data_IF_284544148757
#
_entry.id   IF_284544148757
#
_cell.length_a   1.000
_cell.length_b   1.000
_cell.length_c   1.000
_cell.angle_alpha   90.00
_cell.angle_beta   90.00
_cell.angle_gamma   90.00
#
_symmetry.space_group_name_H-M   'P 1'
#
loop_
_entity.id
_entity.type
_entity.pdbx_description
1 polymer ?
#
# COMPACT_ATOMS: atom_id res chain seq x y z
N UNK A 1 -45.96 -29.93 -25.00
CA UNK A 1 -45.47 -30.04 -23.75
C UNK A 1 -46.32 -29.23 -23.12
N UNK A 2 -46.99 -30.05 -22.30
CA UNK A 2 -47.57 -29.20 -20.85
C UNK A 2 -47.08 -27.73 -20.65
N UNK A 3 -48.13 -27.05 -20.65
CA UNK A 3 -47.23 -25.64 -19.71
C UNK A 3 -46.51 -25.79 -18.19
N UNK A 4 -45.74 -25.42 -17.74
CA UNK A 4 -45.26 -25.70 -16.67
C UNK A 4 -45.58 -25.40 -15.48
N UNK A 5 -46.25 -25.72 -14.54
CA UNK A 5 -47.16 -25.48 -13.24
C UNK A 5 -46.13 -24.58 -12.09
N UNK A 6 -46.82 -23.62 -11.39
CA UNK A 6 -46.27 -22.77 -10.88
C UNK A 6 -45.66 -23.05 -10.40
N UNK A 7 -45.56 -24.56 -9.52
CA UNK A 7 -44.65 -24.82 -8.75
C UNK A 7 -43.42 -25.44 -9.01
N UNK A 8 -43.34 -25.59 -10.09
CA UNK A 8 -42.61 -25.93 -10.84
C UNK A 8 -41.56 -24.99 -11.61
N UNK A 9 -42.16 -23.87 -12.05
CA UNK A 9 -41.41 -22.37 -12.02
C UNK A 9 -40.71 -22.04 -10.94
N UNK A 10 -41.45 -22.25 -9.54
CA UNK A 10 -40.80 -21.46 -8.40
C UNK A 10 -39.74 -22.37 -8.07
N UNK A 11 -39.57 -24.10 -8.14
CA UNK A 11 -38.30 -24.81 -7.85
C UNK A 11 -37.17 -24.91 -8.95
N UNK A 12 -37.43 -24.39 -10.69
CA UNK A 12 -36.60 -23.97 -10.99
C UNK A 12 -35.81 -22.65 -10.82
N UNK A 13 -36.73 -21.74 -10.52
CA UNK A 13 -36.11 -20.67 -9.69
C UNK A 13 -34.60 -20.77 -8.80
N UNK A 14 -35.53 -21.40 -7.59
CA UNK A 14 -34.70 -21.20 -6.40
C UNK A 14 -33.51 -22.15 -7.11
N UNK A 15 -33.21 -23.71 -7.94
CA UNK A 15 -32.18 -24.11 -8.60
C UNK A 15 -31.30 -23.67 -9.42
N UNK A 16 -31.70 -22.11 -9.98
CA UNK A 16 -31.10 -21.14 -11.00
C UNK A 16 -30.31 -20.60 -9.57
N UNK A 17 -30.64 -20.09 -8.79
CA UNK A 17 -30.31 -19.14 -7.73
C UNK A 17 -29.15 -19.62 -6.84
N UNK A 18 -29.60 -21.39 -6.61
CA UNK A 18 -28.64 -22.42 -5.40
C UNK A 18 -27.25 -22.50 -6.73
N UNK A 19 -27.48 -22.21 -7.86
CA UNK A 19 -26.37 -22.44 -8.52
C UNK A 19 -25.39 -21.07 -8.98
N UNK A 20 -26.18 -19.76 -9.08
CA UNK A 20 -25.16 -18.91 -9.79
C UNK A 20 -25.47 -17.65 -8.82
N UNK A 21 -26.07 -17.65 -7.38
CA UNK A 21 -26.36 -17.02 -6.68
C UNK A 21 -26.77 -15.58 -7.29
N UNK A 22 -27.87 -15.53 -8.08
CA UNK A 22 -28.22 -14.66 -8.88
C UNK A 22 -29.82 -14.18 -7.78
N UNK A 23 -30.10 -12.92 -7.57
CA UNK A 23 -31.54 -12.58 -7.62
C UNK A 23 -32.48 -13.01 -8.31
N UNK A 24 -33.64 -13.30 -7.32
CA UNK A 24 -35.04 -14.11 -7.56
C UNK A 24 -34.99 -13.42 -8.66
N UNK A 25 -35.39 -11.94 -9.08
CA UNK A 25 -35.56 -11.24 -9.94
C UNK A 25 -34.89 -11.81 -11.42
N UNK A 26 -33.58 -11.93 -10.91
CA UNK A 26 -32.89 -12.08 -12.19
C UNK A 26 -32.79 -13.58 -12.49
N UNK A 27 -32.85 -14.26 -11.23
CA UNK A 27 -33.42 -15.52 -12.04
C UNK A 27 -34.71 -15.98 -12.68
N UNK A 28 -35.78 -15.31 -12.40
CA UNK A 28 -36.88 -15.64 -13.17
C UNK A 28 -36.93 -14.72 -14.47
N UNK A 29 -36.38 -13.54 -14.92
CA UNK A 29 -36.08 -12.98 -15.90
C UNK A 29 -35.05 -13.77 -16.90
N UNK A 30 -34.39 -14.59 -16.60
CA UNK A 30 -33.44 -15.61 -17.30
C UNK A 30 -34.24 -16.82 -17.97
N UNK A 31 -35.36 -17.67 -16.74
CA UNK A 31 -35.91 -18.39 -17.27
C UNK A 31 -36.63 -18.42 -17.72
N UNK A 32 -37.57 -17.30 -17.56
CA UNK A 32 -38.60 -16.61 -18.82
C UNK A 32 -38.27 -16.53 -20.02
N UNK A 33 -36.94 -16.06 -20.40
CA UNK A 33 -36.45 -15.81 -21.58
C UNK A 33 -35.72 -16.67 -22.24
N UNK A 34 -35.16 -17.31 -21.56
CA UNK A 34 -34.71 -19.13 -22.54
C UNK A 34 -35.86 -20.30 -21.92
N UNK A 35 -36.94 -20.31 -21.77
CA UNK A 35 -38.79 -21.19 -21.93
C UNK A 35 -38.23 -22.00 -20.73
N UNK A 36 -37.82 -21.26 -19.87
CA UNK A 36 -37.77 -22.33 -18.56
C UNK A 36 -36.93 -23.57 -18.64
N UNK A 37 -35.85 -23.40 -19.06
CA UNK A 37 -34.75 -24.30 -19.59
C UNK A 37 -33.76 -23.88 -18.56
N UNK A 38 -33.38 -25.01 -17.41
CA UNK A 38 -32.36 -24.31 -16.21
C UNK A 38 -31.05 -24.51 -17.41
N UNK A 39 -30.67 -25.19 -17.79
CA UNK A 39 -29.09 -24.95 -17.94
C UNK A 39 -28.68 -23.61 -18.96
N UNK A 40 -29.64 -23.97 -19.98
CA UNK A 40 -29.87 -22.34 -21.15
C UNK A 40 -29.78 -21.45 -20.22
N UNK A 41 -30.53 -20.79 -19.13
CA UNK A 41 -30.52 -20.07 -18.77
C UNK A 41 -29.26 -19.71 -17.18
N UNK A 42 -28.51 -20.79 -16.85
CA UNK A 42 -27.18 -21.02 -15.86
C UNK A 42 -26.28 -20.28 -17.45
N UNK A 43 -26.45 -20.51 -18.53
CA UNK A 43 -25.43 -20.31 -19.16
C UNK A 43 -25.16 -18.97 -19.63
N UNK A 44 -26.80 -18.02 -19.48
CA UNK A 44 -27.38 -17.24 -19.97
C UNK A 44 -26.48 -15.95 -18.99
N UNK A 45 -26.91 -16.50 -17.40
CA UNK A 45 -26.21 -16.47 -16.24
C UNK A 45 -24.68 -15.38 -16.42
N UNK A 46 -23.71 -16.49 -16.61
CA UNK A 46 -22.95 -15.81 -17.28
C UNK A 46 -22.27 -14.91 -18.16
N UNK A 47 -23.55 -14.69 -19.12
CA UNK A 47 -23.22 -13.91 -20.21
C UNK A 47 -24.15 -12.44 -20.06
N UNK A 48 -24.69 -12.84 -18.79
CA UNK A 48 -25.07 -11.53 -18.47
C UNK A 48 -24.48 -10.68 -17.39
N UNK A 49 -23.77 -9.67 -17.28
CA UNK A 49 -22.82 -8.70 -16.35
C UNK A 49 -23.93 -7.84 -15.25
N UNK A 50 -25.29 -7.56 -15.81
CA UNK A 50 -26.30 -7.37 -15.10
C UNK A 50 -26.47 -7.92 -13.83
N UNK A 51 -26.71 -9.41 -14.14
CA UNK A 51 -27.04 -10.31 -13.48
C UNK A 51 -26.15 -10.70 -12.34
N UNK A 52 -24.36 -10.99 -12.96
CA UNK A 52 -23.55 -11.27 -12.35
C UNK A 52 -23.44 -9.82 -11.36
N UNK A 53 -23.00 -8.83 -11.40
CA UNK A 53 -22.89 -7.89 -10.04
C UNK A 53 -24.53 -7.57 -9.29
N UNK A 54 -25.30 -8.16 -9.65
CA UNK A 54 -26.90 -7.99 -8.90
C UNK A 54 -26.23 -9.40 -7.31
N UNK A 55 -25.78 -10.53 -8.47
CA UNK A 55 -25.59 -11.56 -7.60
C UNK A 55 -24.68 -11.17 -6.66
N UNK A 56 -23.71 -10.13 -6.58
CA UNK A 56 -22.35 -9.53 -6.06
C UNK A 56 -22.78 -8.82 -5.09
N UNK A 57 -23.54 -7.78 -5.03
CA UNK A 57 -24.06 -6.91 -4.33
C UNK A 57 -24.46 -7.18 -2.55
N UNK A 58 -24.99 -8.31 -2.68
CA UNK A 58 -25.01 -8.69 -1.24
C UNK A 58 -23.46 -8.61 -0.25
N UNK A 59 -23.28 -9.79 -0.74
CA UNK A 59 -21.82 -9.85 -0.50
C UNK A 59 -21.00 -8.50 -0.41
N UNK A 60 -21.12 -8.21 -1.66
CA UNK A 60 -20.30 -6.19 -1.70
C UNK A 60 -20.54 -5.64 0.14
N UNK A 61 -22.13 -5.36 -0.21
CA UNK A 61 -22.47 -4.58 1.21
C UNK A 61 -22.05 -5.34 2.50
N UNK A 62 -22.33 -6.21 2.52
CA UNK A 62 -21.65 -7.05 3.81
C UNK A 62 -20.32 -6.85 4.28
N UNK A 63 -19.11 -6.98 3.18
CA UNK A 63 -18.08 -6.31 3.21
C UNK A 63 -18.10 -4.67 3.37
N UNK A 64 -17.98 -4.28 2.99
CA UNK A 64 -18.63 -3.05 2.81
C UNK A 64 -18.53 -2.59 4.54
N UNK A 65 -20.25 -2.97 4.82
CA UNK A 65 -20.62 -2.76 6.65
C UNK A 65 -19.52 -3.47 7.20
N UNK A 66 -18.87 -4.51 7.16
CA UNK A 66 -17.75 -4.86 8.37
C UNK A 66 -16.82 -3.89 8.50
N UNK A 67 -15.79 -3.33 7.07
CA UNK A 67 -14.92 -2.57 7.31
C UNK A 67 -15.43 -1.07 7.55
N UNK A 68 -16.89 -0.91 7.29
CA UNK A 68 -17.14 0.58 8.39
C UNK A 68 -17.13 0.02 9.55
N UNK A 69 -17.55 -0.63 10.13
CA UNK A 69 -17.61 -1.03 11.80
C UNK A 69 -16.08 -1.19 11.81
N UNK A 70 -15.21 -1.66 11.61
CA UNK A 70 -13.99 -1.69 11.91
C UNK A 70 -13.76 -0.44 11.86
N UNK A 71 -13.51 0.79 10.80
CA UNK A 71 -13.33 1.94 10.54
C UNK A 71 -14.18 2.74 12.01
N UNK A 72 -15.11 3.14 11.97
CA UNK A 72 -15.49 3.38 13.08
C UNK A 72 -15.09 2.69 14.73
N UNK A 73 -14.37 1.86 14.54
CA UNK A 73 -13.98 1.49 16.25
C UNK A 73 -12.62 1.88 16.67
N UNK A 74 -12.60 2.65 15.60
CA UNK A 74 -11.18 3.62 15.88
C UNK A 74 -11.40 5.37 15.61
N UNK A 75 -12.12 5.30 14.27
CA UNK A 75 -12.32 6.80 13.84
C UNK A 75 -13.03 7.28 14.70
N UNK A 76 -14.37 6.76 15.19
CA UNK A 76 -15.63 7.04 15.70
C UNK A 76 -16.57 6.90 14.52
N UNK A 77 -17.93 7.27 14.70
CA UNK A 77 -18.96 7.03 14.07
C UNK A 77 -19.17 8.56 13.19
N UNK A 78 -19.93 8.40 11.43
CA UNK A 78 -19.39 9.14 10.82
C UNK A 78 -18.64 9.64 10.60
N UNK A 79 -17.17 9.89 11.34
CA UNK A 79 -15.75 10.51 10.81
C UNK A 79 -15.54 9.94 9.71
N UNK A 80 -15.19 10.66 8.74
CA UNK A 80 -14.10 9.94 7.34
C UNK A 80 -12.76 10.37 7.09
N UNK A 81 -12.58 11.08 7.97
CA UNK A 81 -11.00 11.31 8.25
C UNK A 81 -10.45 11.39 9.56
N UNK A 82 -9.60 10.38 10.20
CA UNK A 82 -9.01 10.06 11.34
C UNK A 82 -8.40 10.91 11.41
N UNK A 83 -7.86 11.77 12.86
CA UNK A 83 -6.64 12.40 13.40
C UNK A 83 -5.92 11.84 14.10
N UNK A 84 -5.30 12.30 14.97
CA UNK A 84 -3.86 11.29 15.50
C UNK A 84 -4.16 10.63 16.12
N UNK A 85 -5.04 11.00 17.10
CA UNK A 85 -5.71 9.67 18.20
C UNK A 85 -6.31 8.21 17.80
N UNK A 86 -6.95 9.28 16.51
CA UNK A 86 -7.98 7.67 15.83
C UNK A 86 -6.81 6.97 15.60
N UNK A 87 -5.56 7.35 14.99
CA UNK A 87 -4.65 6.55 13.92
C UNK A 87 -4.10 5.95 15.25
N UNK A 88 -3.32 6.24 16.56
CA UNK A 88 -2.97 5.72 17.30
C UNK A 88 -3.97 4.35 17.95
N UNK A 89 -5.24 4.75 18.27
CA UNK A 89 -6.05 4.01 18.45
C UNK A 89 -5.77 2.81 17.06
N UNK A 90 -5.93 3.04 15.87
CA UNK A 90 -5.66 1.91 14.94
C UNK A 90 -4.78 1.05 14.91
N UNK A 91 -3.40 1.64 15.23
CA UNK A 91 -2.31 1.20 15.48
C UNK A 91 -2.31 0.23 16.65
N UNK A 92 -2.69 0.36 17.91
CA UNK A 92 -3.16 0.10 18.98
C UNK A 92 -3.91 -1.20 18.56
N UNK A 93 -4.99 -1.56 17.88
CA UNK A 93 -5.95 -2.45 17.18
C UNK A 93 -5.06 -3.16 16.64
N UNK A 94 -4.06 -2.78 15.90
CA UNK A 94 -3.13 -3.56 15.02
C UNK A 94 -2.10 -4.39 16.13
N UNK A 95 -2.01 -3.89 17.09
CA UNK A 95 -0.69 -4.47 17.95
C UNK A 95 0.70 -4.33 16.73
N UNK A 96 0.49 -2.89 16.58
CA UNK A 96 1.86 -2.36 15.68
C UNK A 96 2.28 -1.28 16.96
N UNK A 97 3.87 -0.99 16.47
CA UNK A 97 4.03 0.30 17.16
C UNK A 97 3.80 1.54 16.13
N UNK A 98 3.13 2.70 16.12
CA UNK A 98 2.81 3.71 15.70
C UNK A 98 4.13 4.22 14.39
N UNK A 99 5.49 3.91 15.75
CA UNK A 99 6.26 4.46 14.38
C UNK A 99 7.56 3.14 13.97
N UNK A 100 6.39 1.90 13.93
CA UNK A 100 7.06 0.69 13.29
C UNK A 100 6.83 0.93 11.37
N UNK A 101 8.22 0.98 10.68
CA UNK A 101 7.67 1.32 9.27
C UNK A 101 6.65 0.79 8.57
N UNK A 102 6.11 -0.73 8.81
CA UNK A 102 5.16 -1.38 8.25
C UNK A 102 3.59 -0.37 8.27
N UNK A 103 3.64 0.80 9.08
CA UNK A 103 2.45 1.68 9.00
C UNK A 103 2.68 2.48 8.20
N UNK A 104 3.75 2.90 7.26
CA UNK A 104 3.74 3.49 5.79
C UNK A 104 2.86 2.07 4.95
N UNK A 105 3.23 0.76 4.76
CA UNK A 105 3.16 -0.24 4.03
C UNK A 105 1.61 0.24 4.54
N UNK A 106 1.17 0.70 5.24
CA UNK A 106 -0.45 -0.23 5.91
C UNK A 106 -0.89 1.54 4.97
N UNK A 107 -0.38 2.59 5.23
CA UNK A 107 -1.10 3.99 4.54
C UNK A 107 -0.59 3.86 3.42
N UNK A 108 0.28 3.63 2.25
CA UNK A 108 0.15 3.21 0.72
C UNK A 108 -1.17 2.18 0.55
N UNK A 109 -1.11 1.29 1.26
CA UNK A 109 -2.46 0.88 0.74
C UNK A 109 -3.70 1.15 0.85
N UNK A 110 -4.14 1.73 2.14
CA UNK A 110 -5.35 2.74 1.83
C UNK A 110 -5.01 4.08 1.62
N UNK A 111 -4.34 4.11 0.33
CA UNK A 111 -3.91 5.55 -0.21
C UNK A 111 -4.05 6.53 0.79
N UNK A 112 -3.49 6.89 1.90
CA UNK A 112 -3.54 7.91 3.44
C UNK A 112 -3.49 9.24 3.05
N UNK A 113 -3.94 10.03 3.15
CA UNK A 113 -3.81 11.39 2.44
C UNK A 113 -2.03 12.16 3.09
N UNK A 114 -2.32 11.95 4.14
CA UNK A 114 -1.18 12.59 5.10
C UNK A 114 -0.83 12.19 6.67
N UNK A 115 0.85 12.10 6.77
CA UNK A 115 0.97 11.73 7.90
C UNK A 115 0.31 11.31 9.14
N UNK A 116 -0.38 10.32 9.84
CA UNK A 116 -1.06 10.48 10.90
C UNK A 116 -2.24 10.17 11.13
N UNK A 117 -3.00 10.33 9.63
CA UNK A 117 -4.56 10.24 9.05
C UNK A 117 -4.90 9.30 8.38
N UNK A 118 -5.85 8.87 8.34
CA UNK A 118 -6.79 8.11 7.29
C UNK A 118 -8.07 7.91 6.89
N UNK A 119 -8.49 8.06 5.62
CA UNK A 119 -9.65 8.40 4.83
C UNK A 119 -10.39 7.16 4.83
N UNK A 120 -11.43 7.50 5.26
CA UNK A 120 -12.42 6.06 5.18
C UNK A 120 -12.51 5.55 4.07
N UNK A 121 -12.49 6.28 3.03
CA UNK A 121 -12.56 6.02 1.75
C UNK A 121 -11.33 4.97 1.19
N UNK A 122 -10.33 5.72 1.26
CA UNK A 122 -8.91 4.65 1.13
C UNK A 122 -8.56 3.52 2.11
N UNK A 123 -9.47 3.59 3.28
CA UNK A 123 -9.08 2.26 4.04
C UNK A 123 -10.21 1.04 3.62
N UNK A 124 -11.42 1.39 3.24
CA UNK A 124 -12.38 0.68 2.71
C UNK A 124 -12.31 -0.34 1.23
N UNK A 125 -11.06 0.74 0.39
CA UNK A 125 -10.74 0.23 -0.80
C UNK A 125 -9.33 -0.60 -0.91
N UNK A 126 -8.60 -0.06 0.26
CA UNK A 126 -7.73 -1.44 0.17
C UNK A 126 -7.69 -2.38 0.90
N UNK A 127 -8.44 -2.49 2.21
CA UNK A 127 -8.73 -3.62 2.80
C UNK A 127 -9.69 -4.41 2.03
N UNK A 128 -10.44 -3.73 1.46
CA UNK A 128 -11.45 -4.66 0.44
C UNK A 128 -10.91 -5.35 -0.75
N UNK A 129 -9.99 -4.67 -1.36
CA UNK A 129 -9.12 -5.24 -2.18
C UNK A 129 -8.33 -6.77 -1.96
N UNK A 130 -7.90 -6.23 -0.69
CA UNK A 130 -7.04 -7.97 -0.05
C UNK A 130 -8.00 -8.67 0.64
N UNK A 131 -9.69 -8.39 0.65
CA UNK A 131 -10.47 -9.04 1.02
C UNK A 131 -10.18 -9.44 2.88
N UNK A 132 -9.83 -8.13 3.94
CA UNK A 132 -9.23 -8.53 5.27
C UNK A 132 -10.05 -7.45 5.38
N UNK A 133 -11.40 -8.05 5.94
CA UNK A 133 -13.04 -7.06 6.08
C UNK A 133 -13.09 -6.46 7.77
N UNK A 134 -12.05 -7.32 8.82
CA UNK A 134 -11.81 -7.16 10.47
C UNK A 134 -11.10 -6.63 10.61
N UNK A 135 -10.23 -5.80 11.88
CA UNK A 135 -9.41 -5.73 12.06
C UNK A 135 -9.03 -7.33 12.42
N UNK A 136 -8.81 -8.41 12.89
CA UNK A 136 -8.63 -9.28 13.21
C UNK A 136 -7.78 -9.95 12.02
N UNK A 137 -8.34 -9.51 10.41
CA UNK A 137 -7.86 -10.19 9.64
C UNK A 137 -6.75 -9.48 9.17
N UNK A 138 -6.93 -7.79 9.20
CA UNK A 138 -5.68 -6.74 9.31
C UNK A 138 -4.39 -7.09 9.67
N UNK A 139 -4.95 -7.55 11.02
CA UNK A 139 -3.65 -7.48 12.34
C UNK A 139 -2.90 -8.76 11.35
N UNK A 140 -3.58 -9.92 11.61
CA UNK A 140 -2.88 -11.33 10.89
C UNK A 140 -2.37 -11.06 9.73
N UNK A 141 -2.60 -10.13 8.34
CA UNK A 141 -1.74 -9.89 7.14
C UNK A 141 -0.56 -8.92 7.35
N UNK A 142 -0.35 -8.50 8.75
CA UNK A 142 0.75 -7.51 9.09
C UNK A 142 2.24 -8.03 8.65
N UNK A 143 2.22 -9.33 9.40
CA UNK A 143 3.48 -10.08 8.79
C UNK A 143 3.53 -10.52 7.51
N UNK A 144 2.61 -10.63 6.78
CA UNK A 144 2.52 -11.29 5.32
C UNK A 144 3.23 -9.72 4.75
N UNK A 145 2.94 -8.92 4.94
CA UNK A 145 2.93 -7.50 4.43
C UNK A 145 4.59 -6.96 4.56
N UNK A 146 4.76 -7.18 5.71
CA UNK A 146 6.27 -6.94 6.07
C UNK A 146 7.45 -8.24 5.13
N UNK A 147 6.73 -9.34 5.05
CA UNK A 147 7.82 -10.18 4.22
C UNK A 147 7.69 -9.80 2.96
N UNK A 148 6.31 -9.36 2.34
CA UNK A 148 5.86 -9.20 0.94
C UNK A 148 7.25 -8.18 0.90
N UNK A 149 6.90 -6.65 1.86
CA UNK A 149 8.61 -5.68 1.42
C UNK A 149 9.29 -5.55 1.55
N UNK A 150 10.05 -6.86 2.08
CA UNK A 150 11.02 -7.61 2.07
C UNK A 150 11.60 -7.75 0.92
N UNK A 151 10.91 -8.75 0.23
CA UNK A 151 11.21 -9.35 -1.36
C UNK A 151 10.90 -8.78 -2.34
N UNK A 152 9.87 -8.02 -2.75
CA UNK A 152 8.71 -7.54 -3.73
C UNK A 152 9.77 -5.90 -3.61
N UNK A 153 10.53 -5.91 -4.49
CA UNK A 153 10.91 -4.59 -4.75
C UNK A 153 9.98 -3.55 -5.34
N UNK A 154 9.30 -3.89 -6.58
CA UNK A 154 8.06 -3.04 -6.74
C UNK A 154 6.99 -2.51 -6.03
N UNK A 155 6.53 -3.80 -4.84
CA UNK A 155 6.11 -2.87 -3.42
C UNK A 155 6.86 -1.91 -3.06
N UNK A 156 7.90 -2.29 -2.24
CA UNK A 156 8.78 -1.34 -1.77
C UNK A 156 9.01 -0.07 -2.37
N UNK A 157 9.23 -0.25 -3.97
CA UNK A 157 9.21 1.01 -4.59
C UNK A 157 8.61 2.09 -4.34
N UNK A 158 7.14 1.60 -4.74
CA UNK A 158 5.56 1.86 -4.46
C UNK A 158 5.44 2.86 -3.14
N UNK A 159 5.96 1.91 -2.04
CA UNK A 159 5.85 2.61 -0.64
C UNK A 159 6.66 3.85 -0.55
N UNK A 160 8.49 3.54 -0.88
CA UNK A 160 9.26 4.60 -0.82
C UNK A 160 8.97 5.71 -1.27
N UNK A 161 8.40 5.30 -2.74
CA UNK A 161 7.70 6.94 -3.68
C UNK A 161 6.24 7.27 -2.97
N UNK A 162 5.66 6.24 -2.23
CA UNK A 162 4.63 6.95 -1.52
C UNK A 162 4.70 8.05 -0.23
N UNK A 163 5.44 7.70 0.08
CA UNK A 163 6.24 7.87 1.69
C UNK A 163 6.51 9.70 1.55
N UNK A 164 6.85 10.07 0.06
CA UNK A 164 7.57 11.33 0.25
C UNK A 164 6.69 12.27 0.31
N UNK A 165 4.95 11.84 -0.47
CA UNK A 165 4.08 12.44 -0.55
C UNK A 165 2.89 12.82 0.66
N UNK A 166 3.22 11.58 1.42
CA UNK A 166 2.21 10.96 3.03
C UNK A 166 3.23 12.09 3.98
N UNK A 167 4.64 12.51 3.81
CA UNK A 167 5.42 12.71 5.12
C UNK A 167 5.72 14.36 4.88
N UNK A 168 5.35 14.82 3.65
CA UNK A 168 5.55 16.38 3.27
C UNK A 168 4.09 16.92 3.81
N UNK A 169 4.60 18.32 4.24
CA UNK A 169 3.04 19.58 4.35
C UNK A 169 2.17 18.97 3.32
N UNK A 170 0.88 19.67 3.26
CA UNK A 170 -0.33 19.40 2.78
C UNK A 170 -0.02 20.85 1.61
N UNK A 171 0.03 21.07 0.35
CA UNK A 171 0.17 21.72 -0.78
C UNK A 171 1.73 21.74 -1.05
N UNK A 172 2.86 21.18 0.32
CA UNK A 172 4.24 21.70 -0.07
C UNK A 172 4.70 20.72 -1.08
N UNK A 173 5.94 20.99 -1.76
CA UNK A 173 6.88 20.93 -2.86
C UNK A 173 8.13 20.53 -2.54
N UNK A 174 8.26 20.12 -0.90
CA UNK A 174 9.70 19.29 -0.40
C UNK A 174 9.30 18.79 1.15
N UNK A 175 9.90 18.28 1.31
CA UNK A 175 9.73 17.59 2.71
C UNK A 175 10.78 18.14 3.35
N UNK A 176 10.57 18.27 4.74
CA UNK A 176 11.48 19.15 5.50
C UNK A 176 12.99 18.41 5.97
N UNK A 177 14.05 18.70 6.05
CA UNK A 177 15.44 17.68 6.26
C UNK A 177 15.33 16.78 7.17
N UNK A 178 14.65 16.95 8.98
CA UNK A 178 14.60 16.07 9.74
C UNK A 178 13.73 15.20 9.47
N UNK A 179 12.56 14.98 8.65
CA UNK A 179 11.34 14.32 8.38
C UNK A 179 12.42 13.27 7.29
N UNK A 180 13.15 13.79 6.71
CA UNK A 180 13.30 12.84 5.30
C UNK A 180 14.67 11.97 6.33
N UNK A 181 15.49 12.46 7.36
CA UNK A 181 16.47 12.16 7.62
C UNK A 181 15.78 10.36 8.20
N UNK A 182 14.52 11.00 8.95
CA UNK A 182 14.13 9.74 9.43
C UNK A 182 13.43 8.92 8.97
N UNK A 183 12.99 8.74 7.86
CA UNK A 183 12.10 8.36 6.92
C UNK A 183 13.15 7.11 6.29
N UNK A 184 14.25 7.78 6.06
CA UNK A 184 15.87 7.61 5.62
C UNK A 184 15.74 6.17 6.15
N UNK A 185 16.21 6.11 7.71
CA UNK A 185 16.50 5.58 8.72
C UNK A 185 15.54 4.69 9.21
N UNK A 186 14.55 4.64 8.61
CA UNK A 186 13.18 3.70 8.78
C UNK A 186 13.53 2.83 7.61
N UNK A 187 13.44 3.27 5.84
CA UNK A 187 13.11 2.87 4.83
C UNK A 187 14.25 1.84 4.30
N UNK A 188 15.64 2.68 4.20
CA UNK A 188 16.78 1.89 3.73
C UNK A 188 17.04 0.39 4.20
N UNK A 189 17.02 0.41 5.55
CA UNK A 189 17.60 -1.14 6.37
C UNK A 189 16.22 -2.29 6.09
N UNK A 190 14.99 -1.63 5.39
CA UNK A 190 13.98 -2.52 5.03
C UNK A 190 14.26 -2.97 3.55
N UNK A 191 14.87 -2.83 2.88
CA UNK A 191 14.97 -2.38 1.53
C UNK A 191 15.75 -3.93 0.99
N UNK A 192 15.18 -4.71 0.13
CA UNK A 192 15.52 -5.85 -0.50
C UNK A 192 16.72 -5.92 -0.34
N UNK A 193 17.45 -6.94 -0.28
CA UNK A 193 19.00 -7.18 0.55
C UNK A 193 19.92 -7.32 -1.27
N UNK A 194 19.13 -7.69 -2.26
CA UNK A 194 19.39 -8.00 -3.33
C UNK A 194 19.82 -6.75 -4.16
N UNK A 195 18.59 -5.52 -3.84
CA UNK A 195 18.62 -4.23 -4.84
C UNK A 195 19.90 -3.74 -4.45
N UNK A 196 20.57 -3.46 -3.60
CA UNK A 196 22.06 -2.73 -2.99
C UNK A 196 23.49 -4.05 -3.70
N UNK A 197 24.01 -3.34 -4.60
CA UNK A 197 24.91 -3.65 -5.28
C UNK A 197 26.38 -4.12 -4.06
N UNK A 198 26.84 -5.25 -4.37
CA UNK A 198 27.55 -6.05 -3.39
C UNK A 198 28.55 -5.18 -2.68
N UNK A 199 29.14 -4.26 -3.61
CA UNK A 199 29.75 -2.73 -2.48
C UNK A 199 29.01 -1.58 -2.71
N UNK A 200 27.58 -1.54 -2.46
CA UNK A 200 27.01 -0.66 -2.03
C UNK A 200 27.48 -0.39 -0.40
N UNK A 201 27.69 0.98 0.04
CA UNK A 201 27.92 1.55 0.85
C UNK A 201 26.73 1.70 1.71
N UNK A 202 25.21 1.53 1.27
CA UNK A 202 24.14 1.60 1.88
C UNK A 202 23.57 0.39 2.08
N UNK A 203 24.19 -0.43 1.58
CA UNK A 203 23.79 -1.82 1.66
C UNK A 203 23.64 -2.47 3.29
N UNK A 204 22.75 -2.57 3.57
CA UNK A 204 22.07 -3.58 5.22
C UNK A 204 23.69 -4.60 5.35
N UNK A 205 24.18 -4.67 6.49
CA UNK A 205 24.93 -5.62 7.36
C UNK A 205 24.08 -6.58 7.18
N UNK A 206 24.65 -8.17 6.89
CA UNK A 206 23.89 -9.19 6.83
C UNK A 206 23.15 -9.71 8.24
N UNK A 207 22.34 -9.46 8.74
CA UNK A 207 21.20 -9.86 9.77
C UNK A 207 21.33 -8.70 11.20
N UNK A 208 21.82 -7.14 10.17
CA UNK A 208 21.62 -5.96 11.33
C UNK A 208 20.91 -5.42 10.58
N UNK A 209 19.66 -4.69 11.74
CA UNK A 209 18.97 -3.56 10.95
C UNK A 209 19.91 -2.00 11.59
N UNK A 210 21.11 -1.86 11.82
CA UNK A 210 21.63 -0.89 12.21
C UNK A 210 22.00 0.03 10.93
N UNK A 211 21.75 1.60 11.13
CA UNK A 211 21.73 2.58 10.44
C UNK A 211 23.64 2.23 9.92
N UNK A 212 23.52 1.81 8.18
CA UNK A 212 24.51 1.88 7.33
C UNK A 212 25.22 2.71 7.57
N UNK A 213 27.01 2.62 6.83
CA UNK A 213 28.14 3.36 7.23
C UNK A 213 27.50 4.53 5.74
N UNK A 214 26.94 4.25 4.92
CA UNK A 214 26.48 5.36 4.09
C UNK A 214 25.10 6.17 4.35
N UNK A 215 24.07 5.14 5.24
CA UNK A 215 23.29 6.11 5.82
C UNK A 215 23.60 7.57 6.79
N UNK A 216 24.68 6.94 7.37
CA UNK A 216 25.10 7.83 8.26
C UNK A 216 26.31 8.60 7.77
N UNK A 217 27.21 8.64 6.83
CA UNK A 217 27.45 9.58 6.12
C UNK A 217 27.01 10.88 4.99
N UNK A 218 25.81 10.19 4.50
CA UNK A 218 24.94 10.88 3.97
C UNK A 218 24.31 11.99 5.01
N UNK A 219 23.65 11.31 6.26
CA UNK A 219 22.37 11.86 7.28
C UNK A 219 23.52 12.80 7.80
N UNK A 220 24.98 12.56 8.03
CA UNK A 220 25.67 14.14 8.72
C UNK A 220 26.15 14.69 7.86
N UNK A 221 25.87 14.54 6.48
CA UNK A 221 26.50 15.46 5.58
C UNK A 221 25.52 16.36 5.48
N UNK A 222 24.20 15.83 5.20
CA UNK A 222 22.85 16.45 5.42
C UNK A 222 22.84 17.49 6.39
N UNK A 223 23.27 17.70 7.50
CA UNK A 223 23.09 18.06 8.93
C UNK A 223 24.22 19.18 8.79
N UNK A 224 25.38 18.99 8.21
CA UNK A 224 26.55 20.02 8.62
C UNK A 224 26.44 20.61 7.35
N UNK A 225 26.56 20.12 6.32
CA UNK A 225 26.68 21.06 4.90
C UNK A 225 25.54 21.71 3.97
N UNK A 226 24.14 21.36 4.54
CA UNK A 226 23.44 21.51 3.60
C UNK A 226 22.08 22.97 4.29
N UNK A 227 22.67 23.49 5.44
CA UNK A 227 21.95 24.48 6.66
C UNK A 227 20.75 24.20 6.51
N UNK A 228 20.40 22.76 6.70
CA UNK A 228 18.77 22.46 6.70
C UNK A 228 18.15 22.50 5.53
N UNK A 229 18.47 22.00 4.66
CA UNK A 229 18.11 22.37 3.16
C UNK A 229 16.72 21.33 3.31
N UNK A 230 15.64 21.82 2.43
CA UNK A 230 14.87 20.70 2.71
C UNK A 230 14.45 19.67 1.17
N UNK A 231 13.85 19.14 1.35
CA UNK A 231 14.43 17.55 0.44
C UNK A 231 13.09 17.60 -0.20
N UNK A 232 13.25 17.87 -2.17
CA UNK A 232 12.68 18.02 -3.22
C UNK A 232 12.37 16.08 -3.35
N UNK A 233 11.27 16.15 -4.18
CA UNK A 233 11.10 14.65 -4.37
C UNK A 233 12.04 13.86 -5.24
N UNK A 234 12.48 14.79 -6.61
CA UNK A 234 13.67 14.57 -7.43
C UNK A 234 14.90 13.51 -6.54
N UNK A 235 15.45 14.73 -5.80
CA UNK A 235 16.67 14.45 -4.89
C UNK A 235 16.13 12.72 -4.12
N UNK A 236 14.64 12.87 -3.57
CA UNK A 236 14.16 11.63 -2.64
C UNK A 236 13.88 10.59 -3.68
N UNK A 237 13.76 10.88 -4.44
CA UNK A 237 13.54 9.45 -5.44
C UNK A 237 14.47 9.12 -6.42
N UNK A 238 15.37 9.59 -6.71
CA UNK A 238 17.02 9.38 -6.77
C UNK A 238 17.74 8.55 -6.39
N UNK A 239 17.55 9.20 -5.12
CA UNK A 239 18.45 8.59 -3.73
C UNK A 239 18.93 7.44 -3.43
N UNK A 240 16.87 6.58 -3.57
CA UNK A 240 17.22 5.39 -3.98
C UNK A 240 17.86 4.53 -5.13
N UNK A 241 17.85 4.81 -5.87
CA UNK A 241 18.79 4.50 -7.08
C UNK A 241 20.16 4.62 -7.10
N UNK A 242 20.79 5.40 -6.17
CA UNK A 242 22.02 6.36 -5.70
C UNK A 242 22.48 5.33 -4.76
N UNK A 243 21.66 5.46 -3.50
CA UNK A 243 22.07 4.27 -2.59
C UNK A 243 22.16 2.75 -3.17
N UNK A 244 21.67 2.52 -4.24
CA UNK A 244 21.57 0.85 -4.44
C UNK A 244 23.28 0.50 -5.16
N UNK A 245 23.79 2.05 -5.81
CA UNK A 245 25.18 1.62 -6.55
C UNK A 245 26.27 2.36 -5.71
N UNK A 246 25.75 2.95 -4.88
CA UNK A 246 27.29 3.89 -4.88
C UNK A 246 28.15 3.06 -3.84
N UNK A 247 28.85 3.14 -4.26
CA UNK A 247 30.57 2.14 -3.20
C UNK A 247 30.83 3.04 -1.93
N UNK A 248 31.76 2.85 -1.44
CA UNK A 248 32.40 3.53 -0.06
C UNK A 248 33.05 4.84 -0.65
N UNK A 249 34.03 4.43 -1.69
CA UNK A 249 34.69 5.83 -2.19
C UNK A 249 34.11 6.34 -3.25
N UNK A 250 32.63 6.35 -3.80
CA UNK A 250 31.81 6.70 -5.35
C UNK A 250 32.60 6.68 -6.31
N UNK A 251 33.48 5.55 -6.19
CA UNK A 251 33.85 5.50 -7.41
C UNK A 251 33.18 4.73 -8.63
N UNK A 252 32.62 4.27 -8.24
CA UNK A 252 30.99 3.91 -9.28
C UNK A 252 30.03 5.00 -9.81
N UNK A 253 30.36 6.10 -9.01
CA UNK A 253 29.31 6.93 -9.40
C UNK A 253 30.19 7.74 -10.81
N UNK A 254 29.38 7.94 -11.72
CA UNK A 254 29.42 8.51 -13.18
C UNK A 254 28.69 9.97 -13.21
N UNK A 255 29.62 10.86 -12.88
CA UNK A 255 29.52 12.44 -13.43
C UNK A 255 28.91 12.74 -14.65
N UNK A 256 28.02 12.02 -15.49
CA UNK A 256 27.32 12.04 -16.94
C UNK A 256 26.10 11.55 -16.46
N UNK A 257 25.69 10.79 -15.14
CA UNK A 257 24.36 10.65 -14.79
C UNK A 257 24.11 12.11 -14.42
N UNK A 258 22.21 12.37 -14.72
CA UNK A 258 21.46 13.44 -14.64
C UNK A 258 20.77 13.26 -12.66
N UNK A 259 21.93 13.09 -12.16
CA UNK A 259 21.43 13.34 -10.53
C UNK A 259 21.27 14.75 -10.04
N UNK A 260 20.56 14.72 -9.28
CA UNK A 260 20.14 16.20 -8.34
C UNK A 260 21.69 16.66 -7.50
N UNK A 261 21.64 17.53 -7.85
CA UNK A 261 22.81 18.44 -7.50
C UNK A 261 23.66 18.31 -5.73
N UNK A 262 22.34 18.16 -5.54
CA UNK A 262 22.69 17.63 -3.68
C UNK A 262 23.29 16.27 -3.69
N UNK A 263 23.14 14.76 -4.76
CA UNK A 263 23.64 14.12 -4.67
C UNK A 263 25.23 14.30 -5.37
N UNK A 264 25.13 15.16 -6.19
CA UNK A 264 26.47 15.69 -6.64
C UNK A 264 27.85 15.73 -5.54
N UNK A 265 27.31 16.75 -4.91
CA UNK A 265 27.75 17.63 -4.01
C UNK A 265 28.05 16.74 -2.76
N UNK A 266 27.37 15.47 -2.59
CA UNK A 266 27.61 14.63 -1.36
C UNK A 266 28.61 13.97 -1.99
N UNK A 267 28.66 13.34 -3.46
CA UNK A 267 30.04 12.87 -3.68
C UNK A 267 31.13 13.39 -3.83
N UNK A 268 31.34 14.31 -3.82
CA UNK A 268 32.60 15.20 -3.89
C UNK A 268 32.72 15.58 -2.73
N UNK A 269 31.93 15.65 -1.29
CA UNK A 269 32.76 15.97 -0.11
C UNK A 269 33.18 14.70 0.38
N UNK A 270 32.30 13.44 -0.38
CA UNK A 270 33.02 12.41 0.36
C UNK A 270 34.61 12.09 -0.19
N UNK A 271 34.47 12.19 -1.29
CA UNK A 271 35.98 11.88 -1.98
C UNK A 271 36.71 12.99 -1.37
N UNK A 272 36.79 14.31 -1.13
CA UNK A 272 37.68 15.14 -0.36
C UNK A 272 38.11 14.85 1.33
N UNK A 273 37.07 13.94 1.65
CA UNK A 273 37.89 13.30 2.98
C UNK A 273 38.37 12.00 3.01
N UNK A 274 38.42 11.53 1.73
CA UNK A 274 39.58 10.15 1.78
C UNK A 274 41.05 10.95 1.40
N UNK A 275 40.91 11.60 0.87
CA UNK A 275 42.35 12.28 0.30
C UNK A 275 43.08 13.51 1.36
N UNK A 276 42.75 13.51 2.75
CA UNK A 276 42.92 14.07 3.63
C UNK A 276 43.44 13.09 5.15
#
# INVERSE_FOLDING_TARGET
MAPLTQKQKTAMTARLIDFTQATEIDAQRLLKNHKWVLDHAVDAFWSDPVAQANARKPADTATTNNLNKAFDSFAGQGIDLTDYDGTIEYCTKLEVDPTDPIMLAVAQLCSAPSMGTFERKGYLEGWKALGKETIAQQKAYIPSLRDEMSRDMHLYRRIYSFTFDYAKVEGGRVMALETAIELWQLLLPLAPAHFFEPHSMFRPLQGSTDMTQGLQAWTTYLTEKTKNRPISKDVWSQFLDFASICDAKCESYEDDGAWPGLIDDFVESSKAMDTA
#
